data_IF_746765578958
#
_entry.id   IF_746765578958
#
_cell.length_a   1.000
_cell.length_b   1.000
_cell.length_c   1.000
_cell.angle_alpha   90.00
_cell.angle_beta   90.00
_cell.angle_gamma   90.00
#
_symmetry.space_group_name_H-M   'P 1'
#
loop_
_entity.id
_entity.type
_entity.pdbx_description
1 polymer ?
#
# COMPACT_ATOMS: atom_id res chain seq x y z
N UNK A 1 25.86 -15.65 10.14
CA UNK A 1 25.24 -14.47 11.12
C UNK A 1 23.96 -14.86 10.36
N UNK A 2 22.72 -15.00 11.33
CA UNK A 2 21.23 -14.48 10.87
C UNK A 2 21.11 -13.22 10.84
N UNK A 3 20.92 -12.89 9.70
CA UNK A 3 20.54 -10.76 9.99
C UNK A 3 19.58 -10.84 11.06
N UNK A 4 19.62 -9.80 11.86
CA UNK A 4 18.64 -9.03 12.97
C UNK A 4 18.19 -8.06 11.91
N UNK A 5 16.99 -8.31 11.42
CA UNK A 5 16.03 -7.54 10.64
C UNK A 5 15.14 -6.54 11.45
N UNK A 6 15.45 -6.42 12.97
CA UNK A 6 14.80 -5.87 13.67
C UNK A 6 15.35 -4.34 13.71
N UNK A 7 16.59 -4.28 13.10
CA UNK A 7 17.54 -3.12 13.33
C UNK A 7 16.85 -1.94 11.95
N UNK A 8 15.89 -2.72 11.38
CA UNK A 8 15.05 -2.03 10.31
C UNK A 8 13.95 -1.33 11.01
N UNK A 9 13.49 -1.74 12.01
CA UNK A 9 12.17 -0.97 12.39
C UNK A 9 12.82 0.07 13.20
N UNK A 10 11.81 1.94 13.19
CA UNK A 10 11.77 2.68 13.79
C UNK A 10 10.36 2.74 14.60
N UNK A 11 10.92 3.35 16.15
CA UNK A 11 9.43 3.28 16.66
C UNK A 11 7.93 4.61 16.34
N UNK A 12 8.68 5.44 15.09
CA UNK A 12 7.66 6.68 14.72
C UNK A 12 8.11 6.88 13.16
N UNK A 13 7.31 7.74 12.74
CA UNK A 13 7.33 8.27 11.27
C UNK A 13 8.19 8.88 10.45
N UNK A 14 8.58 9.66 11.57
CA UNK A 14 9.62 10.92 11.36
C UNK A 14 11.32 10.12 11.59
N UNK A 15 11.62 9.12 12.69
CA UNK A 15 12.52 8.14 12.43
C UNK A 15 12.76 7.38 11.06
N UNK A 16 11.51 6.79 10.80
CA UNK A 16 11.42 5.30 9.72
C UNK A 16 11.68 6.93 8.81
N UNK A 17 11.38 8.07 8.35
CA UNK A 17 11.58 8.99 7.23
C UNK A 17 12.86 9.32 7.33
N UNK A 18 13.42 9.56 8.69
CA UNK A 18 15.17 9.50 8.63
C UNK A 18 16.17 8.26 7.95
N UNK A 19 15.65 7.64 8.81
CA UNK A 19 16.44 6.52 8.31
C UNK A 19 16.52 6.00 6.79
N UNK A 20 15.08 6.08 6.30
CA UNK A 20 15.21 6.01 4.44
C UNK A 20 16.00 7.03 4.12
N UNK A 21 15.64 8.23 4.47
CA UNK A 21 17.10 9.63 3.73
C UNK A 21 18.39 9.14 3.98
N UNK A 22 18.67 8.92 5.19
CA UNK A 22 19.69 8.66 5.75
C UNK A 22 20.66 7.07 5.31
N UNK A 23 19.50 6.24 4.56
CA UNK A 23 20.11 5.25 3.89
C UNK A 23 20.34 5.16 2.48
N UNK A 24 19.52 6.13 1.85
CA UNK A 24 19.71 6.19 0.21
C UNK A 24 21.34 7.26 0.23
N UNK A 25 21.12 8.26 1.05
CA UNK A 25 22.57 8.75 1.00
C UNK A 25 24.01 8.19 1.34
N UNK A 26 23.58 7.02 2.70
CA UNK A 26 24.60 6.15 2.40
C UNK A 26 24.66 5.02 1.30
N UNK A 27 23.78 4.97 0.90
CA UNK A 27 24.05 4.26 -0.55
C UNK A 27 24.51 4.44 -1.89
N UNK A 28 24.87 6.03 -2.04
CA UNK A 28 25.17 6.24 -3.31
C UNK A 28 26.66 6.13 -2.97
N UNK A 29 27.29 5.70 -1.96
CA UNK A 29 28.63 5.33 -1.83
C UNK A 29 29.27 4.01 -2.05
N UNK A 30 28.01 2.72 -1.99
CA UNK A 30 28.57 1.13 -2.02
C UNK A 30 27.79 0.78 -3.19
N UNK A 31 27.41 1.99 -3.93
CA UNK A 31 26.51 1.35 -5.03
C UNK A 31 27.75 1.54 -6.48
N UNK A 32 27.58 0.77 -7.73
CA UNK A 32 28.67 0.51 -8.73
C UNK A 32 28.08 2.33 -9.34
N UNK A 33 29.48 3.16 -9.49
CA UNK A 33 29.80 4.45 -9.97
C UNK A 33 28.67 5.22 -11.21
N UNK A 34 28.56 3.57 -12.07
CA UNK A 34 27.33 4.13 -12.98
C UNK A 34 25.87 4.26 -12.42
N UNK A 35 25.54 4.07 -11.32
CA UNK A 35 24.36 4.26 -10.72
C UNK A 35 23.82 5.95 -9.81
N UNK A 36 22.70 5.92 -10.61
CA UNK A 36 22.71 7.47 -9.88
C UNK A 36 20.94 7.21 -8.61
N UNK A 37 21.12 7.32 -7.60
CA UNK A 37 19.96 7.50 -7.04
C UNK A 37 19.93 9.49 -6.69
N UNK A 38 18.39 9.43 -7.10
CA UNK A 38 17.20 10.77 -7.10
C UNK A 38 16.28 11.02 -6.15
N UNK A 39 16.63 11.60 -4.76
CA UNK A 39 15.92 11.50 -3.89
C UNK A 39 15.02 12.71 -4.29
N UNK A 40 14.05 12.79 -3.66
CA UNK A 40 12.50 13.53 -3.90
C UNK A 40 11.51 13.86 -2.76
N UNK A 41 10.96 14.54 -2.51
CA UNK A 41 10.38 14.51 -1.26
C UNK A 41 8.76 15.18 -1.73
N UNK A 42 7.66 14.68 -2.00
CA UNK A 42 6.74 15.24 -1.76
C UNK A 42 5.73 15.75 -0.85
N UNK A 43 5.41 17.00 -0.58
CA UNK A 43 4.62 17.67 0.81
C UNK A 43 3.09 17.65 0.88
N UNK A 44 2.63 16.61 1.59
CA UNK A 44 0.75 16.39 2.02
C UNK A 44 0.26 17.70 2.14
N UNK A 45 0.14 18.19 1.75
CA UNK A 45 -0.86 19.55 2.53
C UNK A 45 -0.38 20.49 3.38
N UNK A 46 -0.94 21.28 3.44
CA UNK A 46 -0.18 22.26 4.51
C UNK A 46 0.47 21.71 6.07
N UNK A 47 0.57 20.77 6.22
CA UNK A 47 2.06 20.45 7.25
C UNK A 47 2.85 19.75 6.14
N UNK A 48 3.66 20.97 6.45
CA UNK A 48 5.18 20.68 5.57
C UNK A 48 6.26 19.65 5.75
N UNK A 49 5.58 18.84 7.50
CA UNK A 49 6.43 18.01 7.88
C UNK A 49 5.84 16.19 7.90
N UNK A 50 4.56 16.52 6.97
CA UNK A 50 4.32 15.28 6.41
C UNK A 50 4.32 14.79 4.94
N UNK A 51 5.48 14.36 4.60
CA UNK A 51 6.03 13.87 3.25
C UNK A 51 5.94 12.59 2.80
N UNK A 52 5.80 12.49 1.61
CA UNK A 52 5.79 11.11 1.01
C UNK A 52 7.69 11.54 0.25
N UNK A 53 8.40 10.56 0.85
CA UNK A 53 9.54 10.59 0.27
C UNK A 53 10.14 9.29 -0.86
N UNK A 54 10.26 9.69 -1.95
CA UNK A 54 11.11 9.19 -2.88
C UNK A 54 12.32 8.93 -3.85
N UNK A 55 12.46 8.07 -3.71
CA UNK A 55 13.79 7.46 -4.50
C UNK A 55 13.74 6.62 -5.90
N UNK A 56 14.48 8.01 -7.21
CA UNK A 56 14.61 7.21 -8.63
C UNK A 56 15.93 6.79 -8.65
N UNK A 57 16.18 5.71 -8.39
CA UNK A 57 17.75 4.70 -8.51
C UNK A 57 17.32 4.18 -10.28
N UNK A 58 18.67 4.80 -11.18
CA UNK A 58 18.77 4.50 -12.81
C UNK A 58 20.17 3.87 -12.96
N UNK A 59 20.20 3.37 -13.98
CA UNK A 59 21.45 2.93 -14.72
C UNK A 59 21.87 4.20 -15.17
N UNK A 60 23.19 4.24 -15.50
CA UNK A 60 23.83 5.48 -16.78
C UNK A 60 23.11 5.34 -18.22
N UNK A 61 22.40 3.45 -18.14
CA UNK A 61 21.87 3.59 -19.36
C UNK A 61 20.16 3.37 -19.69
N UNK A 62 19.82 3.90 -20.63
CA UNK A 62 18.46 3.87 -20.51
C UNK A 62 17.32 2.72 -20.09
N UNK A 63 16.85 2.43 -18.96
CA UNK A 63 15.90 1.46 -18.90
C UNK A 63 14.63 1.72 -19.80
N UNK A 64 13.78 0.56 -20.22
CA UNK A 64 12.68 0.54 -20.49
C UNK A 64 11.69 -0.32 -19.85
N UNK A 65 12.28 -0.96 -18.62
CA UNK A 65 11.72 -1.10 -17.71
C UNK A 65 11.68 -0.55 -16.02
N UNK A 66 11.10 -0.33 -15.06
CA UNK A 66 10.70 0.70 -13.92
C UNK A 66 9.94 -0.36 -12.98
N UNK A 67 10.71 -0.62 -12.01
CA UNK A 67 10.00 -1.36 -10.95
C UNK A 67 9.95 -0.29 -9.46
N UNK A 68 8.56 -0.12 -9.31
CA UNK A 68 8.13 0.78 -8.63
C UNK A 68 7.75 -0.42 -7.06
N UNK A 69 8.16 -0.05 -5.83
CA UNK A 69 8.30 -0.32 -4.33
C UNK A 69 7.30 0.60 -3.61
N UNK A 70 6.40 0.50 -2.80
CA UNK A 70 5.51 1.55 -2.12
C UNK A 70 5.48 0.69 -1.08
N UNK A 71 5.24 1.63 -0.02
CA UNK A 71 4.45 1.15 1.65
C UNK A 71 3.93 2.68 2.00
N UNK A 72 2.81 1.95 3.23
CA UNK A 72 2.63 2.91 3.91
C UNK A 72 0.87 3.52 3.28
N UNK A 73 0.80 2.89 2.32
CA UNK A 73 -0.46 3.27 1.67
C UNK A 73 -1.84 3.55 2.85
N UNK A 74 -1.76 2.17 3.79
CA UNK A 74 -2.47 1.88 4.76
C UNK A 74 -1.46 2.51 5.98
N UNK A 75 -1.34 3.73 6.16
CA UNK A 75 -0.40 4.26 7.41
C UNK A 75 0.43 3.99 8.24
N UNK A 76 -0.17 2.61 9.27
CA UNK A 76 -0.08 2.32 10.31
C UNK A 76 1.08 1.18 9.46
N UNK A 77 1.10 0.33 8.29
CA UNK A 77 2.02 -0.42 7.78
C UNK A 77 3.10 0.01 7.15
N UNK A 78 2.97 1.30 7.56
CA UNK A 78 4.30 2.48 7.01
C UNK A 78 5.82 1.63 7.55
N UNK A 79 5.70 1.19 8.56
CA UNK A 79 6.50 0.79 9.59
C UNK A 79 7.21 -0.40 9.18
N UNK A 80 6.33 -0.82 8.22
CA UNK A 80 6.92 -2.48 7.65
C UNK A 80 7.72 -2.60 6.38
N UNK A 81 6.16 -1.13 5.23
CA UNK A 81 7.02 -0.86 4.05
C UNK A 81 8.28 -0.03 4.58
N UNK A 82 8.69 0.70 5.28
CA UNK A 82 9.58 1.59 5.41
C UNK A 82 10.40 0.09 5.74
N UNK A 83 10.41 -0.31 6.87
CA UNK A 83 12.00 -2.00 7.43
C UNK A 83 12.20 -2.29 6.12
N UNK A 84 11.28 -3.03 4.90
CA UNK A 84 11.42 -3.45 3.88
C UNK A 84 12.23 -2.32 2.86
N UNK A 85 11.85 -1.65 3.10
CA UNK A 85 12.87 -0.40 1.69
C UNK A 85 14.07 -0.24 2.22
N UNK A 86 14.14 -0.05 3.44
CA UNK A 86 15.49 -0.53 3.94
C UNK A 86 16.64 -1.19 3.90
N UNK A 87 16.04 -2.50 4.69
CA UNK A 87 16.78 -3.53 3.79
C UNK A 87 16.82 -3.61 2.58
N UNK A 88 15.86 -3.45 1.75
CA UNK A 88 16.24 -4.08 0.64
C UNK A 88 17.66 -3.16 0.00
N UNK A 89 17.33 -1.65 0.11
CA UNK A 89 18.75 -0.80 -0.30
C UNK A 89 19.68 -0.59 0.29
N UNK A 90 20.21 -1.84 1.35
CA UNK A 90 21.28 -1.88 2.16
C UNK A 90 21.71 -3.02 2.20
N UNK A 91 21.05 -4.65 1.71
CA UNK A 91 21.02 -5.88 1.47
C UNK A 91 20.96 -6.27 0.11
N UNK A 92 19.52 -5.86 -0.20
CA UNK A 92 19.35 -6.70 -1.10
C UNK A 92 19.76 -5.97 -3.08
N UNK A 93 19.83 -4.44 -2.97
CA UNK A 93 20.34 -3.99 -3.92
C UNK A 93 21.88 -3.99 -4.23
N UNK A 94 22.63 -3.63 -2.72
CA UNK A 94 24.47 -4.25 -3.23
C UNK A 94 24.16 -5.65 -3.96
N UNK A 95 23.35 -6.41 -3.38
CA UNK A 95 23.64 -8.15 -3.56
C UNK A 95 23.47 -8.18 -4.78
N UNK A 96 22.04 -8.27 -5.64
CA UNK A 96 21.79 -7.55 -6.74
C UNK A 96 22.93 -7.61 -7.90
N UNK A 97 24.25 -6.31 -7.43
CA UNK A 97 25.21 -6.00 -7.99
C UNK A 97 26.45 -6.68 -8.20
N UNK A 98 26.72 -7.54 -6.95
CA UNK A 98 27.75 -8.24 -6.83
C UNK A 98 27.35 -9.36 -7.92
N UNK A 99 26.21 -9.85 -8.14
CA UNK A 99 25.47 -10.89 -8.83
C UNK A 99 25.27 -10.74 -10.79
N UNK A 100 25.06 -9.55 -10.51
CA UNK A 100 24.54 -8.69 -11.74
C UNK A 100 25.30 -7.46 -11.91
N UNK A 101 26.13 -7.33 -13.51
CA UNK A 101 27.00 -6.39 -13.76
C UNK A 101 26.84 -5.32 -13.90
N UNK A 102 24.73 -5.11 -14.41
CA UNK A 102 24.19 -3.82 -14.64
C UNK A 102 23.15 -4.24 -13.93
N UNK A 103 22.21 -3.04 -13.93
CA UNK A 103 20.90 -2.91 -13.22
C UNK A 103 20.01 -2.88 -15.28
N UNK A 104 18.88 -3.65 -15.40
CA UNK A 104 18.24 -3.82 -16.57
C UNK A 104 16.65 -3.46 -16.16
N UNK A 105 16.70 -2.86 -14.98
CA UNK A 105 15.48 -2.22 -14.43
C UNK A 105 15.42 -1.08 -13.54
N UNK A 106 14.94 0.15 -13.81
CA UNK A 106 15.04 1.39 -13.16
C UNK A 106 14.53 1.07 -11.89
N UNK A 107 14.60 1.66 -10.27
CA UNK A 107 13.54 1.02 -9.12
C UNK A 107 13.12 2.45 -8.83
N UNK A 108 11.93 2.45 -8.58
CA UNK A 108 11.14 3.94 -7.81
C UNK A 108 10.73 3.39 -6.60
N UNK A 109 11.47 4.03 -5.32
CA UNK A 109 10.93 3.84 -4.09
C UNK A 109 9.79 4.91 -3.98
N UNK A 110 8.69 4.41 -3.37
CA UNK A 110 7.57 5.65 -2.71
C UNK A 110 7.66 5.18 -1.00
N UNK A 111 7.82 6.33 -0.47
CA UNK A 111 8.26 5.79 1.00
C UNK A 111 6.99 6.50 1.72
N UNK A 112 5.94 6.31 2.55
CA UNK A 112 5.57 6.45 3.55
C UNK A 112 3.94 6.70 2.90
N UNK A 113 3.38 6.30 1.98
CA UNK A 113 2.33 6.88 1.08
C UNK A 113 1.06 7.79 1.47
N UNK A 114 0.87 7.30 3.18
CA UNK A 114 0.01 8.24 4.09
C UNK A 114 1.00 8.45 4.94
N UNK A 115 1.66 9.60 5.29
CA UNK A 115 2.02 10.12 6.19
C UNK A 115 1.56 10.28 7.56
N UNK A 116 0.97 11.58 7.43
CA UNK A 116 -0.42 11.37 8.47
C UNK A 116 -1.21 10.20 8.77
N UNK A 117 -1.26 8.96 8.09
CA UNK A 117 -1.85 7.40 9.09
C UNK A 117 -0.59 6.96 10.02
N UNK A 118 0.49 7.15 9.34
CA UNK A 118 1.84 6.71 9.66
C UNK A 118 2.01 7.26 11.13
N UNK A 119 2.27 8.22 10.88
CA UNK A 119 2.67 9.44 12.04
C UNK A 119 1.45 8.90 13.26
N UNK A 120 0.09 8.76 13.30
CA UNK A 120 -0.62 8.62 13.81
C UNK A 120 -1.10 7.51 14.16
N UNK A 121 -0.54 5.84 13.94
CA UNK A 121 -0.53 4.37 13.70
C UNK A 121 -2.39 4.24 12.99
N UNK A 122 -2.73 5.06 11.96
CA UNK A 122 -4.02 4.89 11.29
C UNK A 122 -3.72 4.80 10.27
N UNK A 123 -5.07 3.28 9.78
CA UNK A 123 -4.83 2.97 8.27
C UNK A 123 -5.09 4.04 7.32
N UNK A 124 -6.02 4.75 7.42
CA UNK A 124 -6.62 6.12 6.94
C UNK A 124 -5.71 7.24 6.75
N UNK A 125 -6.02 8.34 6.18
CA UNK A 125 -5.66 9.58 6.12
C UNK A 125 -6.52 10.55 7.49
N UNK A 126 -5.74 11.76 7.50
CA UNK A 126 -6.58 13.12 8.43
C UNK A 126 -7.92 13.16 8.38
N UNK A 127 -8.41 12.52 6.94
CA UNK A 127 -9.92 12.90 7.08
C UNK A 127 -10.52 11.69 6.78
N UNK A 128 -10.24 10.32 7.17
CA UNK A 128 -10.89 9.08 7.30
C UNK A 128 -10.77 8.56 6.05
N UNK A 129 -10.04 9.04 5.24
CA UNK A 129 -10.03 8.35 3.74
C UNK A 129 -9.22 7.01 3.60
N UNK A 130 -9.30 5.96 3.71
CA UNK A 130 -8.63 4.75 3.01
C UNK A 130 -8.30 4.66 1.85
N UNK A 131 -6.73 5.14 1.40
CA UNK A 131 -6.10 5.60 0.53
C UNK A 131 -6.28 4.62 -0.80
N UNK A 132 -6.49 3.08 -0.11
CA UNK A 132 -6.57 2.29 -1.10
C UNK A 132 -8.52 2.18 -1.87
N UNK A 133 -8.59 3.24 -1.11
CA UNK A 133 -10.21 3.13 -1.89
C UNK A 133 -10.54 4.71 -2.98
N UNK A 134 -9.72 5.39 -3.00
CA UNK A 134 -9.48 6.61 -3.17
C UNK A 134 -8.69 6.83 -5.07
N UNK A 135 -8.13 5.70 -5.38
CA UNK A 135 -6.99 5.43 -6.15
C UNK A 135 -8.06 5.74 -7.52
N UNK A 136 -9.33 6.13 -7.98
CA UNK A 136 -10.19 5.90 -8.91
C UNK A 136 -10.03 6.21 -10.38
N UNK A 137 -10.20 5.63 -11.52
CA UNK A 137 -10.08 6.28 -12.86
C UNK A 137 -10.69 7.89 -12.76
N UNK A 138 -11.86 7.98 -12.29
CA UNK A 138 -12.52 8.99 -12.65
C UNK A 138 -13.69 9.58 -11.33
N UNK A 139 -14.12 10.63 -11.55
CA UNK A 139 -14.52 11.54 -10.31
C UNK A 139 -15.99 10.95 -10.22
N UNK A 140 -16.76 10.50 -10.93
CA UNK A 140 -17.85 9.53 -11.11
C UNK A 140 -17.73 8.58 -10.02
N UNK A 141 -16.88 8.29 -10.42
CA UNK A 141 -16.84 6.87 -9.39
C UNK A 141 -16.97 7.04 -7.81
N UNK A 142 -16.83 7.94 -7.06
CA UNK A 142 -17.57 8.40 -5.76
C UNK A 142 -18.80 8.52 -5.72
N UNK A 143 -19.78 8.70 -6.56
CA UNK A 143 -21.05 8.08 -6.55
C UNK A 143 -21.96 6.92 -6.77
N UNK A 144 -20.87 5.72 -6.42
CA UNK A 144 -20.44 4.41 -6.84
C UNK A 144 -21.39 4.44 -5.02
N UNK A 145 -22.50 3.96 -4.78
CA UNK A 145 -23.45 3.12 -3.41
C UNK A 145 -22.52 2.12 -3.26
N UNK A 146 -22.05 2.16 -2.14
CA UNK A 146 -22.18 0.46 -1.62
C UNK A 146 -23.75 -0.09 -0.90
N UNK A 147 -24.34 -0.25 -1.64
CA UNK A 147 -25.97 -0.68 -1.07
C UNK A 147 -25.63 -1.65 0.28
N UNK A 148 -24.89 -3.03 0.21
CA UNK A 148 -24.42 -3.82 1.39
C UNK A 148 -24.02 -3.29 2.43
N UNK A 149 -22.98 -2.15 2.32
CA UNK A 149 -22.48 -1.19 3.24
C UNK A 149 -23.53 -0.61 4.16
N UNK A 150 -24.43 0.13 3.26
CA UNK A 150 -25.32 0.79 3.42
C UNK A 150 -26.54 0.09 4.65
N UNK A 151 -26.70 -1.34 4.03
CA UNK A 151 -27.26 -2.48 4.87
C UNK A 151 -26.84 -2.72 6.47
N UNK A 152 -25.68 -2.68 6.58
CA UNK A 152 -24.75 -2.67 8.04
C UNK A 152 -23.95 -1.64 8.75
N UNK A 153 -24.07 -0.73 7.86
CA UNK A 153 -23.48 0.72 8.13
C UNK A 153 -23.99 0.87 9.93
N UNK A 154 -25.11 1.10 10.57
CA UNK A 154 -24.95 1.51 11.91
C UNK A 154 -24.59 -0.06 13.03
N UNK A 155 -24.57 -0.97 12.19
CA UNK A 155 -23.53 -2.33 12.80
C UNK A 155 -22.22 -1.84 13.08
N UNK A 156 -21.81 -1.35 11.96
CA UNK A 156 -20.14 -1.50 12.43
C UNK A 156 -19.74 0.35 12.54
N UNK A 157 -20.54 0.95 12.63
CA UNK A 157 -20.18 2.24 13.05
C UNK A 157 -21.37 3.16 13.79
N UNK A 158 -20.68 2.78 15.30
CA UNK A 158 -21.71 2.97 16.48
C UNK A 158 -22.18 4.59 16.45
N UNK A 159 -23.65 4.82 16.73
CA UNK A 159 -23.51 5.95 16.85
C UNK A 159 -23.00 6.94 18.30
N UNK A 160 -22.73 6.51 18.93
CA UNK A 160 -21.85 6.92 20.35
C UNK A 160 -20.61 5.92 20.22
N UNK A 161 -19.38 6.97 21.08
CA UNK A 161 -18.26 5.80 21.50
C UNK A 161 -18.53 4.41 22.33
N UNK A 162 -18.02 3.75 21.86
CA UNK A 162 -18.43 2.26 22.60
C UNK A 162 -17.90 2.24 23.86
N UNK A 163 -18.46 1.70 24.73
CA UNK A 163 -17.81 1.97 26.17
C UNK A 163 -17.66 0.13 26.74
N UNK A 164 -17.14 0.10 27.95
CA UNK A 164 -16.69 -1.40 28.05
C UNK A 164 -17.77 -2.22 28.37
N UNK A 165 -19.01 -1.62 28.52
CA UNK A 165 -20.10 -2.65 28.41
C UNK A 165 -20.74 -3.31 26.72
N UNK A 166 -20.27 -2.50 26.63
CA UNK A 166 -21.12 -2.66 24.72
C UNK A 166 -20.22 -3.68 24.25
N UNK A 167 -18.92 -4.15 24.75
CA UNK A 167 -17.63 -5.19 24.92
C UNK A 167 -18.06 -6.32 25.34
N UNK A 168 -19.01 -6.52 26.33
CA UNK A 168 -19.62 -7.95 27.04
C UNK A 168 -19.70 -8.96 26.12
N UNK A 169 -19.20 -10.28 26.15
CA UNK A 169 -19.32 -11.11 25.30
C UNK A 169 -20.37 -11.73 25.21
N UNK A 170 -21.30 -10.91 25.62
CA UNK A 170 -22.83 -11.56 25.40
C UNK A 170 -24.08 -10.71 24.74
N UNK A 171 -23.56 -9.31 24.74
CA UNK A 171 -23.90 -8.19 23.61
C UNK A 171 -23.03 -8.70 22.34
N UNK A 172 -21.43 -8.92 22.44
CA UNK A 172 -21.19 -8.90 21.17
C UNK A 172 -21.33 -10.17 20.41
N UNK A 173 -21.98 -11.09 20.91
CA UNK A 173 -22.11 -12.51 20.22
C UNK A 173 -23.98 -11.83 19.51
N UNK A 174 -24.54 -11.66 20.59
CA UNK A 174 -26.06 -10.70 19.96
C UNK A 174 -26.21 -10.07 19.33
N UNK A 175 -25.31 -9.21 18.87
CA UNK A 175 -24.97 -8.45 17.77
C UNK A 175 -23.93 -9.39 16.45
N UNK A 176 -23.50 -10.30 16.68
CA UNK A 176 -22.58 -11.15 16.00
C UNK A 176 -23.99 -12.08 15.35
N UNK A 177 -24.74 -12.45 15.49
CA UNK A 177 -26.06 -13.31 15.76
C UNK A 177 -26.57 -12.77 14.73
N UNK A 178 -26.84 -11.45 15.31
CA UNK A 178 -28.19 -10.56 13.92
C UNK A 178 -27.67 -10.31 12.76
N UNK A 179 -26.00 -10.24 13.09
CA UNK A 179 -25.25 -10.00 11.55
C UNK A 179 -25.85 -11.47 10.54
N UNK A 180 -25.31 -12.66 11.57
CA UNK A 180 -25.66 -13.60 10.71
C UNK A 180 -26.66 -14.22 10.59
N UNK A 181 -28.23 -13.59 10.98
CA UNK A 181 -28.88 -14.03 10.94
C UNK A 181 -29.72 -13.19 9.28
N UNK A 182 -29.33 -11.82 9.38
CA UNK A 182 -29.45 -10.98 8.30
C UNK A 182 -28.74 -11.16 7.04
N UNK A 183 -27.65 -11.93 6.95
CA UNK A 183 -26.20 -11.45 5.63
C UNK A 183 -25.40 -13.01 6.55
N UNK A 184 -25.12 -13.65 4.98
CA UNK A 184 -24.47 -14.27 4.92
C UNK A 184 -22.64 -14.24 5.17
N UNK A 185 -22.05 -14.75 5.94
CA UNK A 185 -20.81 -14.45 6.53
C UNK A 185 -20.21 -13.69 4.84
N UNK A 186 -19.94 -14.13 4.42
CA UNK A 186 -19.34 -13.93 2.68
C UNK A 186 -20.17 -12.34 2.45
N UNK A 187 -21.55 -12.11 2.39
CA UNK A 187 -21.77 -10.94 1.57
C UNK A 187 -21.87 -9.71 2.66
N UNK A 188 -21.17 -10.48 3.93
CA UNK A 188 -20.95 -9.01 5.12
C UNK A 188 -19.50 -8.78 4.62
N UNK A 189 -18.87 -9.75 4.40
CA UNK A 189 -17.52 -9.38 3.77
C UNK A 189 -16.68 -8.85 2.74
N UNK A 190 -17.80 -9.21 1.80
CA UNK A 190 -17.87 -8.42 0.59
C UNK A 190 -18.43 -7.00 0.75
N UNK A 191 -19.40 -6.87 1.17
CA UNK A 191 -19.90 -5.72 1.59
C UNK A 191 -18.89 -4.33 2.58
N UNK A 192 -18.22 -5.00 3.29
CA UNK A 192 -17.40 -4.67 3.98
C UNK A 192 -16.25 -3.79 3.29
N UNK A 193 -15.35 -4.96 2.52
CA UNK A 193 -14.26 -4.97 2.32
C UNK A 193 -13.93 -4.17 1.00
N UNK A 194 -14.79 -4.33 0.01
CA UNK A 194 -15.10 -3.86 -0.68
C UNK A 194 -14.75 -1.90 -1.01
N UNK A 195 -15.21 -1.52 -0.16
CA UNK A 195 -14.85 0.32 0.72
C UNK A 195 -16.46 0.58 0.06
N UNK A 196 -16.32 2.21 0.28
CA UNK A 196 -17.73 2.77 0.54
C UNK A 196 -17.45 4.45 0.53
N UNK A 197 -18.45 4.92 -0.06
CA UNK A 197 -18.29 6.56 -0.68
C UNK A 197 -19.18 7.51 0.49
N UNK A 198 -19.99 6.56 0.73
CA UNK A 198 -21.56 7.07 1.20
C UNK A 198 -21.31 7.89 2.99
N UNK A 199 -20.27 7.15 3.58
CA UNK A 199 -20.84 7.25 5.25
C UNK A 199 -19.22 7.94 5.67
N UNK A 200 -18.57 9.30 5.40
CA UNK A 200 -17.70 9.55 6.11
C UNK A 200 -16.63 9.38 6.91
N UNK A 201 -17.67 8.53 8.00
CA UNK A 201 -17.03 8.50 9.74
C UNK A 201 -16.95 6.93 9.22
N UNK A 202 -17.11 6.45 8.48
CA UNK A 202 -17.56 4.90 8.52
C UNK A 202 -15.86 4.13 8.47
N UNK A 203 -15.90 2.83 8.49
CA UNK A 203 -14.88 2.14 8.12
C UNK A 203 -14.45 1.78 6.51
N UNK A 204 -13.72 1.76 6.17
CA UNK A 204 -12.94 1.53 4.37
C UNK A 204 -14.05 3.17 3.63
N UNK A 205 -14.05 4.18 4.28
CA UNK A 205 -14.59 4.88 3.31
C UNK A 205 -13.47 5.68 2.66
N UNK A 206 -13.74 5.86 0.93
CA UNK A 206 -12.82 5.75 -0.27
C UNK A 206 -12.72 7.67 -0.61
N UNK A 207 -13.30 8.17 0.55
CA UNK A 207 -13.73 9.78 0.44
C UNK A 207 -14.47 9.89 -1.05
N UNK A 208 -14.93 11.68 -0.94
CA UNK A 208 -15.91 12.30 -1.93
C UNK A 208 -15.38 13.04 -3.34
N UNK A 209 -13.88 12.85 -2.89
CA UNK A 209 -13.47 13.46 -3.69
C UNK A 209 -11.81 12.83 -3.84
N UNK A 210 -10.74 13.27 -4.63
CA UNK A 210 -9.13 12.86 -4.55
C UNK A 210 -8.85 13.47 -3.39
N UNK A 211 -7.62 12.61 -2.86
CA UNK A 211 -7.25 12.83 -1.39
C UNK A 211 -5.97 13.55 -1.94
N UNK A 212 -5.65 14.36 -1.07
CA UNK A 212 -4.17 15.25 -1.43
C UNK A 212 -2.97 14.65 -1.82
N UNK A 213 -2.89 13.07 -1.17
CA UNK A 213 -1.72 12.36 -1.66
C UNK A 213 -2.24 12.09 -3.14
N UNK A 214 -3.06 11.54 -3.42
CA UNK A 214 -3.20 11.49 -5.09
C UNK A 214 -3.30 12.58 -5.92
N UNK A 215 -3.80 13.68 -5.40
CA UNK A 215 -3.56 14.80 -6.61
C UNK A 215 -1.91 15.12 -6.57
N UNK A 216 -1.24 15.18 -5.27
CA UNK A 216 0.43 14.99 -5.58
C UNK A 216 1.07 13.76 -6.13
N UNK A 217 0.50 12.24 -6.26
CA UNK A 217 1.14 11.57 -6.80
C UNK A 217 1.24 11.51 -8.26
N UNK A 218 -0.33 11.82 -8.29
CA UNK A 218 -0.65 11.64 -9.84
C UNK A 218 0.55 12.37 -11.57
N UNK A 219 0.46 13.79 -11.26
CA UNK A 219 1.56 14.26 -11.75
C UNK A 219 3.14 13.62 -12.04
N UNK A 220 3.12 13.76 -10.74
CA UNK A 220 4.91 12.75 -10.57
C UNK A 220 5.08 11.84 -11.47
N UNK A 221 3.81 10.87 -11.15
CA UNK A 221 3.92 9.13 -11.69
C UNK A 221 3.81 9.24 -12.87
N UNK A 222 2.62 10.04 -13.36
CA UNK A 222 2.43 10.38 -14.80
C UNK A 222 3.67 10.96 -15.62
N UNK A 223 4.76 11.55 -14.57
CA UNK A 223 5.98 11.92 -16.00
C UNK A 223 6.64 10.85 -16.10
N UNK A 224 6.87 10.27 -14.72
CA UNK A 224 7.97 8.85 -14.65
C UNK A 224 7.65 7.97 -15.46
N UNK A 225 5.97 7.65 -14.98
CA UNK A 225 5.88 6.40 -16.11
C UNK A 225 5.77 6.30 -17.89
N UNK A 226 5.71 7.57 -18.27
CA UNK A 226 5.53 7.93 -19.50
C UNK A 226 7.00 7.49 -20.27
N UNK A 227 8.12 7.08 -19.22
CA UNK A 227 9.42 7.27 -20.08
C UNK A 227 9.44 5.23 -19.82
N UNK A 228 9.31 4.66 -19.53
CA UNK A 228 9.06 3.38 -19.66
C UNK A 228 8.00 2.67 -20.70
N UNK A 229 8.39 1.33 -20.76
CA UNK A 229 7.56 0.40 -21.85
C UNK A 229 6.80 -0.69 -20.48
N UNK A 230 7.38 -0.98 -19.83
CA UNK A 230 7.10 -1.78 -18.81
C UNK A 230 7.51 -1.33 -17.20
N UNK A 231 6.09 -1.86 -16.43
CA UNK A 231 6.02 -0.89 -15.20
C UNK A 231 5.85 -2.37 -13.99
N UNK A 232 6.77 -2.99 -13.03
CA UNK A 232 6.12 -3.75 -12.31
C UNK A 232 5.76 -2.78 -11.11
N UNK A 233 4.35 -2.66 -10.32
CA UNK A 233 4.17 -2.12 -9.06
C UNK A 233 4.21 -2.90 -7.87
N UNK A 234 4.64 -2.73 -6.75
CA UNK A 234 4.53 -3.51 -5.53
C UNK A 234 4.17 -2.40 -4.75
N UNK A 235 3.40 -2.43 -4.05
CA UNK A 235 3.05 -2.46 -3.05
C UNK A 235 2.75 -3.40 -1.38
N UNK A 236 3.38 -2.62 -0.31
CA UNK A 236 3.95 -3.64 0.79
C UNK A 236 2.28 -3.48 1.66
N UNK A 237 1.70 -4.46 2.01
CA UNK A 237 0.88 -4.63 3.03
C UNK A 237 1.14 -5.46 4.16
N UNK A 238 0.21 -5.31 5.03
CA UNK A 238 0.78 -6.16 6.23
C UNK A 238 -1.26 -6.58 6.55
N UNK A 239 -1.45 -7.44 7.18
CA UNK A 239 -2.71 -7.55 8.13
C UNK A 239 -3.73 -8.28 7.31
N UNK A 240 -3.25 -9.29 6.13
CA UNK A 240 -4.26 -9.67 5.00
C UNK A 240 -3.21 -11.34 5.00
N UNK A 241 -3.99 -12.57 5.05
CA UNK A 241 -3.29 -13.71 4.74
C UNK A 241 -3.19 -14.22 5.87
N UNK A 242 -2.21 -15.33 6.14
CA UNK A 242 -1.88 -16.48 7.20
C UNK A 242 -0.38 -15.38 8.10
N UNK A 243 -0.86 -15.53 9.28
CA UNK A 243 0.11 -15.13 10.38
C UNK A 243 1.72 -15.76 9.83
N UNK A 244 2.53 -15.15 9.75
CA UNK A 244 3.78 -15.20 9.49
C UNK A 244 4.23 -16.01 7.69
N UNK A 245 2.99 -15.74 7.26
CA UNK A 245 3.60 -16.06 5.77
C UNK A 245 3.74 -14.79 4.94
N UNK A 246 4.31 -15.02 4.04
CA UNK A 246 4.51 -13.80 2.43
C UNK A 246 3.52 -14.25 2.16
N UNK A 247 2.47 -13.50 1.59
CA UNK A 247 1.56 -13.55 0.18
C UNK A 247 1.35 -13.00 -0.54
N UNK A 248 1.45 -13.17 -2.12
CA UNK A 248 2.07 -12.08 -3.28
C UNK A 248 0.57 -12.27 -3.64
N UNK A 249 -0.25 -10.93 -4.02
CA UNK A 249 -1.71 -10.91 -4.21
C UNK A 249 -1.59 -10.20 -6.12
N UNK A 250 -0.94 -10.63 -6.63
CA UNK A 250 -1.28 -9.87 -8.23
C UNK A 250 -2.54 -9.94 -8.80
N UNK A 251 -2.67 -8.43 -8.76
CA UNK A 251 -4.18 -8.55 -9.93
C UNK A 251 -3.81 -8.01 -11.27
N UNK A 252 -3.77 -9.08 -12.05
CA UNK A 252 -3.72 -9.23 -13.59
C UNK A 252 -4.80 -10.09 -14.04
N UNK A 253 -5.65 -9.76 -15.20
CA UNK A 253 -6.41 -10.31 -15.73
C UNK A 253 -5.50 -11.01 -17.23
N UNK A 254 -4.60 -10.51 -17.63
CA UNK A 254 -3.69 -11.36 -18.87
C UNK A 254 -3.42 -12.59 -18.89
N UNK A 255 -3.97 -13.60 -19.43
CA UNK A 255 -3.27 -14.80 -19.47
C UNK A 255 -1.43 -15.07 -19.36
N UNK A 256 -0.92 -13.85 -20.38
CA UNK A 256 0.42 -13.88 -20.69
C UNK A 256 1.57 -13.64 -19.47
N UNK A 257 0.40 -12.77 -18.90
CA UNK A 257 1.40 -11.88 -17.73
C UNK A 257 1.01 -13.06 -16.40
N UNK A 258 0.09 -13.57 -16.64
CA UNK A 258 -0.45 -14.45 -15.33
C UNK A 258 1.00 -15.60 -15.38
N UNK A 259 1.15 -15.70 -16.75
CA UNK A 259 2.25 -17.00 -16.64
C UNK A 259 3.06 -16.70 -16.31
N UNK A 260 3.75 -15.47 -16.95
CA UNK A 260 5.28 -14.42 -16.43
C UNK A 260 5.14 -14.15 -14.61
N UNK A 261 4.76 -14.37 -14.43
CA UNK A 261 4.41 -14.50 -12.89
C UNK A 261 4.47 -15.55 -12.41
N UNK A 262 4.26 -16.54 -12.31
CA UNK A 262 3.97 -17.99 -12.51
C UNK A 262 5.28 -18.56 -12.51
N UNK A 263 6.56 -18.16 -13.80
CA UNK A 263 7.72 -18.71 -13.99
C UNK A 263 8.97 -17.47 -12.77
N UNK A 264 8.72 -16.50 -12.40
CA UNK A 264 9.16 -15.38 -11.71
C UNK A 264 9.41 -15.94 -10.90
N UNK A 265 7.76 -15.87 -10.06
CA UNK A 265 7.58 -16.05 -8.39
C UNK A 265 7.72 -17.89 -8.56
N UNK A 266 8.28 -18.73 -9.46
CA UNK A 266 8.04 -20.33 -9.27
C UNK A 266 8.94 -20.81 -8.05
N UNK A 267 7.74 -22.00 -7.55
CA UNK A 267 8.08 -22.23 -5.91
C UNK A 267 7.78 -21.38 -4.52
N UNK A 268 7.21 -20.23 -4.96
CA UNK A 268 6.53 -19.35 -3.80
C UNK A 268 4.88 -19.43 -4.21
N UNK A 269 4.48 -18.98 -3.03
CA UNK A 269 2.85 -19.01 -2.99
C UNK A 269 2.53 -17.71 -3.33
N UNK A 270 1.24 -18.08 -4.79
CA UNK A 270 0.85 -16.81 -5.24
C UNK A 270 -0.76 -16.79 -5.20
N UNK A 271 -1.25 -15.64 -4.30
CA UNK A 271 -2.71 -15.99 -4.20
C UNK A 271 -3.44 -14.90 -5.57
N UNK A 272 -4.44 -15.93 -6.08
CA UNK A 272 -4.80 -14.65 -7.53
C UNK A 272 -6.41 -14.18 -6.88
N UNK A 273 -6.43 -13.60 -7.56
CA UNK A 273 -7.55 -12.98 -7.52
C UNK A 273 -8.90 -13.58 -7.53
N UNK A 274 -9.35 -14.77 -8.55
CA UNK A 274 -9.85 -15.72 -8.66
C UNK A 274 -10.28 -16.94 -7.50
N UNK A 275 -9.09 -16.73 -6.63
CA UNK A 275 -9.48 -17.79 -5.34
C UNK A 275 -10.07 -17.82 -4.73
N UNK A 276 -10.37 -18.54 -3.92
CA UNK A 276 -11.33 -18.00 -2.72
C UNK A 276 -11.10 -17.63 -1.52
N UNK A 277 -11.71 -16.49 -0.99
CA UNK A 277 -11.50 -15.84 -0.46
C UNK A 277 -11.06 -14.49 -0.56
N UNK A 278 -10.70 -14.35 -1.82
CA UNK A 278 -10.33 -13.37 -2.51
C UNK A 278 -11.04 -12.09 -2.78
N UNK A 279 -11.03 -10.40 -2.43
CA UNK A 279 -12.31 -9.77 -2.73
C UNK A 279 -11.97 -8.81 -3.24
N UNK A 280 -12.40 -8.03 -4.44
CA UNK A 280 -12.49 -6.93 -5.17
C UNK A 280 -12.40 -5.55 -4.50
N UNK A 281 -11.69 -4.79 -4.24
CA UNK A 281 -11.64 -3.39 -4.00
C UNK A 281 -11.51 -2.48 -5.14
N UNK A 282 -12.29 -1.36 -4.87
CA UNK A 282 -12.36 -0.55 -5.65
C UNK A 282 -11.38 0.62 -4.84
N UNK A 283 -10.81 1.52 -6.90
CA UNK A 283 -9.84 2.36 -6.01
C UNK A 283 -8.32 2.33 -5.54
N UNK A 284 -8.26 1.43 -5.97
CA UNK A 284 -6.74 0.50 -5.22
C UNK A 284 -4.95 0.94 -6.02
N UNK A 285 -4.09 1.48 -5.20
CA UNK A 285 -3.34 2.30 -5.89
C UNK A 285 -2.53 1.80 -6.91
N UNK A 286 -2.06 0.21 -6.86
CA UNK A 286 -1.25 -0.54 -7.89
C UNK A 286 -2.08 -0.68 -9.55
N UNK A 287 -3.62 -0.34 -9.38
CA UNK A 287 -4.69 -0.30 -10.49
C UNK A 287 -4.84 0.51 -10.89
N UNK A 288 -4.33 1.66 -10.29
CA UNK A 288 -5.02 3.10 -10.97
C UNK A 288 -3.42 3.46 -11.68
N UNK A 289 -2.40 2.61 -11.90
CA UNK A 289 -1.04 3.13 -12.30
C UNK A 289 -1.21 2.17 -14.07
N UNK A 290 -2.18 1.87 -14.20
CA UNK A 290 -2.71 1.03 -15.68
C UNK A 290 -3.61 1.60 -16.58
#
# INVERSE_FOLDING_TARGET
MQTDYRQYFFPDYRSCRQAFRDTLASADHNLPTDMIITPGQLSVDTDRDLTIDTALLTGRNPSHNLMLISGGLHGAEGFAGSALQLCFVREVLPAIFRNQHSLHCDILLLHGLNPYGFMHMRRVDAFNVDLNRNFLMNAEQFENQNKGYAAIQELLNPARPVQAHDLDPAGLADHLEELGRRFQQRELTEAIVRGQYAFPEGIYFGGQQFAAQRSLLEPFLTDIFGRYERILAIDIHTGYGRRDHLHFFPDVESADVRELIRRLFAGHHIDWADDEGFYRVTGEFVNYMH
#
